data_IF_848354282479
#
_entry.id   IF_848354282479
#
_cell.length_a   1.000
_cell.length_b   1.000
_cell.length_c   1.000
_cell.angle_alpha   90.00
_cell.angle_beta   90.00
_cell.angle_gamma   90.00
#
_symmetry.space_group_name_H-M   'P 1'
#
loop_
_entity.id
_entity.type
_entity.pdbx_description
1 polymer ?
#
# COMPACT_ATOMS: atom_id res chain seq x y z
N UNK A 1 -2.66 7.00 14.08
CA UNK A 1 -1.46 6.96 13.62
C UNK A 1 -1.81 5.40 12.39
N UNK A 2 -1.91 4.51 13.08
CA UNK A 2 -1.93 2.84 12.39
C UNK A 2 -3.14 3.05 11.89
N UNK A 3 -4.33 3.46 12.41
CA UNK A 3 -6.10 3.49 11.73
C UNK A 3 -5.60 4.24 10.81
N UNK A 4 -5.64 5.47 11.13
CA UNK A 4 -5.57 6.56 9.19
C UNK A 4 -4.78 5.93 8.52
N UNK A 5 -2.97 5.37 8.71
CA UNK A 5 -2.68 4.65 7.38
C UNK A 5 -3.37 3.42 6.54
N UNK A 6 -4.02 2.73 7.86
CA UNK A 6 -4.78 1.59 7.37
C UNK A 6 -5.66 2.09 6.19
N UNK A 7 -6.93 2.91 6.69
CA UNK A 7 -8.04 3.85 6.11
C UNK A 7 -7.00 4.20 4.30
N UNK A 8 -6.10 4.92 4.42
CA UNK A 8 -5.38 5.85 3.20
C UNK A 8 -5.26 4.40 2.54
N UNK A 9 -4.55 3.18 3.05
CA UNK A 9 -4.20 2.31 2.32
C UNK A 9 -5.12 1.33 1.38
N UNK A 10 -6.38 1.27 2.43
CA UNK A 10 -7.63 0.56 1.82
C UNK A 10 -8.32 1.78 0.38
N UNK A 11 -8.30 2.93 1.04
CA UNK A 11 -8.75 3.75 0.31
C UNK A 11 -8.25 3.80 -1.70
N UNK A 12 -6.58 3.61 -1.33
CA UNK A 12 -6.04 3.42 -2.35
C UNK A 12 -6.25 2.02 -3.26
N UNK A 13 -5.81 1.31 -2.74
CA UNK A 13 -6.20 0.26 -3.21
C UNK A 13 -7.53 -0.24 -3.25
N UNK A 14 -8.47 0.48 -2.86
CA UNK A 14 -9.91 0.17 -3.61
C UNK A 14 -10.01 1.01 -4.71
N UNK A 15 -9.32 2.64 -5.20
CA UNK A 15 -9.13 3.21 -6.15
C UNK A 15 -8.67 2.45 -7.04
N UNK A 16 -7.53 1.93 -7.03
CA UNK A 16 -6.96 0.94 -7.89
C UNK A 16 -7.77 0.09 -8.45
N UNK A 17 -8.40 -0.85 -7.81
CA UNK A 17 -9.00 -2.01 -8.07
C UNK A 17 -10.41 -1.46 -9.14
N UNK A 18 -10.94 -0.17 -8.59
CA UNK A 18 -11.53 0.21 -9.88
C UNK A 18 -10.88 0.51 -10.94
N UNK A 19 -9.88 1.25 -10.86
CA UNK A 19 -9.58 2.16 -12.56
C UNK A 19 -8.80 0.99 -12.91
N UNK A 20 -7.58 -0.29 -12.10
CA UNK A 20 -6.86 -0.93 -13.11
C UNK A 20 -7.67 -2.72 -12.41
N UNK A 21 -8.46 -3.25 -13.10
CA UNK A 21 -9.31 -3.98 -12.57
C UNK A 21 -8.25 -5.54 -12.31
N UNK A 22 -7.38 -5.10 -13.56
CA UNK A 22 -5.79 -7.01 -13.67
C UNK A 22 -5.09 -6.04 -12.57
N UNK A 23 -5.33 -7.53 -11.51
CA UNK A 23 -3.97 -7.44 -10.51
C UNK A 23 -3.00 -7.47 -10.87
N UNK A 24 -2.25 -7.48 -11.67
CA UNK A 24 -0.97 -7.63 -12.09
C UNK A 24 -0.28 -6.09 -12.51
N UNK A 25 -1.04 -5.32 -12.94
CA UNK A 25 -0.99 -4.00 -13.48
C UNK A 25 -0.99 -2.66 -12.49
N UNK A 26 -2.13 -3.19 -11.09
CA UNK A 26 -2.58 -2.53 -9.98
C UNK A 26 -1.02 -1.89 -9.32
N UNK A 27 -1.02 -0.56 -8.85
CA UNK A 27 -0.05 -0.10 -8.10
C UNK A 27 -0.29 -0.24 -6.65
N UNK A 28 -1.24 -0.01 -5.87
CA UNK A 28 -1.35 0.18 -4.90
C UNK A 28 -2.79 -1.11 -4.66
N UNK A 29 -2.23 -2.32 -3.65
CA UNK A 29 -3.12 -3.42 -2.96
C UNK A 29 -3.08 -3.50 -1.48
N UNK A 30 -4.40 -3.78 -1.13
CA UNK A 30 -3.91 -4.03 0.60
C UNK A 30 -5.18 -5.68 0.52
N UNK A 31 -4.85 -6.50 1.54
CA UNK A 31 -5.74 -7.72 2.34
C UNK A 31 -5.16 -8.07 3.43
N UNK A 32 -6.79 -7.16 3.69
CA UNK A 32 -7.20 -7.42 5.35
C UNK A 32 -7.19 -8.70 5.70
N UNK A 33 -6.68 -9.56 5.37
CA UNK A 33 -7.11 -11.11 5.75
C UNK A 33 -5.33 -11.45 5.36
N UNK A 34 -4.24 -10.98 5.94
CA UNK A 34 -3.17 -11.42 5.34
C UNK A 34 -2.62 -12.62 6.24
N UNK A 35 -3.49 -12.10 7.75
CA UNK A 35 -3.84 -13.55 8.67
C UNK A 35 -4.97 -13.16 9.44
N UNK A 36 -5.23 -13.82 10.56
CA UNK A 36 -6.13 -14.06 11.29
C UNK A 36 -5.94 -12.57 11.87
N UNK A 37 -4.47 -12.10 11.96
CA UNK A 37 -4.46 -10.56 12.92
C UNK A 37 -3.34 -10.25 12.45
N UNK A 38 -3.20 -10.08 11.31
CA UNK A 38 -2.70 -8.97 10.36
C UNK A 38 -2.85 -8.79 9.28
N UNK A 39 -2.80 -7.44 8.40
CA UNK A 39 -3.23 -7.14 7.15
C UNK A 39 -1.71 -6.57 6.62
N UNK A 40 -1.86 -6.73 5.10
CA UNK A 40 -0.95 -6.00 4.49
C UNK A 40 -1.38 -5.07 3.16
N UNK A 41 -0.68 -3.97 3.66
CA UNK A 41 -0.65 -3.15 2.15
C UNK A 41 0.48 -3.29 0.99
N UNK A 42 0.78 -3.30 -0.20
CA UNK A 42 1.33 -2.88 -1.04
C UNK A 42 1.78 -1.83 -1.90
N UNK A 43 2.74 -1.73 -2.83
CA UNK A 43 3.17 -0.56 -3.45
C UNK A 43 4.01 -1.78 -4.86
N UNK A 44 3.48 -1.86 -5.75
CA UNK A 44 4.31 -2.40 -7.21
C UNK A 44 4.41 -1.17 -8.51
N UNK A 45 5.71 -0.74 -9.12
CA UNK A 45 6.24 -0.18 -9.69
C UNK A 45 5.84 -0.22 -11.02
N UNK A 46 5.79 -1.33 -11.33
CA UNK A 46 6.00 -2.82 -13.10
C UNK A 46 7.61 -2.45 -12.91
N UNK A 47 8.55 -1.32 -12.20
CA UNK A 47 9.68 -1.63 -12.57
C UNK A 47 10.42 -2.54 -11.75
N UNK A 48 9.99 -3.28 -10.58
CA UNK A 48 10.66 -3.50 -9.70
C UNK A 48 10.76 -3.11 -8.49
N UNK A 49 10.45 -1.77 -8.30
CA UNK A 49 10.22 -0.83 -6.99
C UNK A 49 8.98 -1.75 -6.62
N UNK A 50 8.91 -2.12 -5.20
CA UNK A 50 7.79 -2.19 -4.41
C UNK A 50 8.28 -2.09 -2.54
N UNK A 51 7.39 -1.79 -2.70
CA UNK A 51 6.93 -1.78 -0.50
C UNK A 51 5.47 -2.72 -0.21
N UNK A 52 6.54 -2.91 1.00
CA UNK A 52 5.07 -3.86 1.92
C UNK A 52 5.16 -3.25 3.32
N UNK A 53 3.66 -2.62 3.14
CA UNK A 53 3.73 -2.32 4.95
C UNK A 53 2.35 -3.47 5.61
N UNK A 54 3.26 -4.06 6.42
CA UNK A 54 2.66 -5.34 7.61
C UNK A 54 2.13 -4.33 8.67
N UNK A 55 0.57 -4.89 8.77
CA UNK A 55 -0.07 -4.44 10.24
C UNK A 55 -0.31 -5.19 10.97
N UNK A 56 0.06 -4.91 12.73
CA UNK A 56 -0.66 -6.14 13.35
C UNK A 56 -1.17 -5.25 14.70
N UNK A 57 -2.15 -5.53 15.07
CA UNK A 57 -2.42 -4.40 16.52
C UNK A 57 -1.78 -3.28 16.59
N UNK A 58 -1.01 -2.90 17.73
CA UNK A 58 -0.27 -1.50 17.45
C UNK A 58 0.64 -1.59 16.62
N UNK A 59 1.02 -2.79 16.06
CA UNK A 59 2.56 -2.74 15.44
C UNK A 59 2.37 -2.60 13.72
N UNK A 60 3.14 -1.80 12.91
CA UNK A 60 3.36 -1.85 11.74
C UNK A 60 4.71 -1.93 11.37
N UNK A 61 4.99 -2.44 10.39
CA UNK A 61 6.13 -2.83 9.59
C UNK A 61 6.05 -2.35 8.16
N UNK A 62 7.64 -1.66 7.65
CA UNK A 62 7.62 -1.34 6.21
C UNK A 62 8.79 -1.60 5.81
N UNK A 63 8.76 -2.48 4.45
CA UNK A 63 9.70 -2.68 3.89
C UNK A 63 9.66 -2.25 2.43
N UNK A 64 10.85 -1.74 2.00
CA UNK A 64 10.86 -0.84 0.49
C UNK A 64 11.88 -1.75 -0.20
N UNK A 65 11.64 -1.85 -1.81
CA UNK A 65 13.06 -2.32 -2.40
C UNK A 65 12.92 -1.06 -3.49
N UNK A 66 13.54 -0.47 -3.46
CA UNK A 66 13.89 0.69 -4.80
C UNK A 66 15.45 -0.04 -5.45
N UNK A 67 15.14 -0.82 -6.75
CA UNK A 67 16.40 -1.08 -7.13
C UNK A 67 17.57 0.13 -7.70
N UNK A 68 17.09 0.90 -7.75
CA UNK A 68 17.64 2.36 -8.61
C UNK A 68 18.89 2.71 -7.12
N UNK A 69 18.02 2.95 -5.81
CA UNK A 69 18.51 3.53 -4.62
C UNK A 69 19.22 2.04 -4.19
N UNK A 70 19.53 1.20 -4.32
CA UNK A 70 20.15 -0.03 -4.11
C UNK A 70 19.79 -1.10 -2.73
N UNK A 71 20.81 -1.88 -1.93
CA UNK A 71 20.47 -2.88 -1.34
C UNK A 71 20.93 -2.09 0.15
N UNK A 72 20.12 -2.25 1.41
CA UNK A 72 20.73 -1.85 2.68
C UNK A 72 22.09 -2.56 3.03
N UNK A 73 22.95 -2.06 3.48
CA UNK A 73 24.23 -2.57 3.74
C UNK A 73 24.35 -3.80 4.68
N UNK A 74 23.71 -3.36 6.18
CA UNK A 74 23.50 -4.22 7.39
C UNK A 74 22.57 -4.83 7.58
N UNK A 75 21.56 -5.69 6.87
CA UNK A 75 20.41 -6.02 7.61
C UNK A 75 19.94 -7.06 8.19
N UNK A 76 21.22 -7.69 8.88
CA UNK A 76 20.92 -9.06 9.87
C UNK A 76 20.95 -8.20 11.27
N UNK A 77 22.25 -7.12 11.08
CA UNK A 77 22.12 -6.04 12.61
C UNK A 77 21.15 -5.35 12.53
N UNK A 78 20.53 -4.54 11.74
CA UNK A 78 18.94 -3.99 11.76
C UNK A 78 18.28 -5.03 12.18
N UNK A 79 17.90 -6.21 11.71
CA UNK A 79 17.09 -7.59 12.38
C UNK A 79 17.31 -7.56 13.69
N UNK A 80 18.39 -7.62 14.15
CA UNK A 80 18.68 -7.66 15.91
C UNK A 80 18.12 -7.09 16.97
N UNK A 81 18.09 -5.43 16.27
CA UNK A 81 17.38 -4.15 17.28
C UNK A 81 15.91 -4.34 16.63
N UNK A 82 15.27 -5.26 15.97
CA UNK A 82 13.40 -4.93 15.99
C UNK A 82 13.07 -5.34 17.08
N UNK A 83 11.94 -5.30 18.21
CA UNK A 83 11.83 -5.97 18.95
C UNK A 83 10.56 -7.30 18.57
N UNK A 84 10.75 -8.51 18.91
CA UNK A 84 10.51 -9.72 19.06
C UNK A 84 8.25 -10.12 17.86
N UNK A 85 7.85 -8.50 18.46
CA UNK A 85 6.42 -8.63 18.33
C UNK A 85 6.87 -8.22 16.57
N UNK A 86 7.67 -7.84 15.92
CA UNK A 86 8.04 -7.75 14.70
C UNK A 86 8.41 -9.63 13.90
N UNK A 87 8.04 -10.58 14.77
CA UNK A 87 8.86 -11.47 14.24
C UNK A 87 8.08 -12.14 12.49
N UNK A 88 7.09 -11.99 12.64
CA UNK A 88 6.02 -12.30 11.41
C UNK A 88 6.75 -11.62 10.34
N UNK A 89 6.68 -10.01 10.42
CA UNK A 89 7.00 -9.01 9.69
C UNK A 89 8.27 -9.31 8.93
N UNK A 90 9.60 -9.59 9.82
CA UNK A 90 10.82 -10.06 9.35
C UNK A 90 10.90 -11.35 8.66
N UNK A 91 10.28 -12.27 8.74
CA UNK A 91 10.22 -13.69 8.65
C UNK A 91 9.19 -14.40 7.21
N UNK A 92 8.44 -13.40 6.95
CA UNK A 92 7.42 -13.50 6.11
C UNK A 92 8.27 -13.33 4.54
N UNK A 93 7.77 -14.65 3.65
CA UNK A 93 8.95 -14.58 2.52
C UNK A 93 8.09 -13.99 1.59
N UNK A 94 7.14 -13.94 1.78
CA UNK A 94 6.44 -12.56 0.40
C UNK A 94 7.30 -11.06 0.16
N UNK A 95 7.95 -10.84 1.51
CA UNK A 95 8.49 -9.54 1.83
C UNK A 95 9.97 -9.71 1.13
N UNK A 96 10.69 -10.92 0.87
CA UNK A 96 11.90 -10.92 0.03
C UNK A 96 12.77 -10.25 1.25
N UNK A 97 12.79 -10.10 2.38
CA UNK A 97 13.41 -9.22 3.28
C UNK A 97 14.93 -8.70 2.69
N UNK A 98 15.74 -9.59 2.79
CA UNK A 98 17.38 -9.94 1.80
C UNK A 98 17.23 -8.69 0.67
N UNK A 99 16.36 -8.62 0.62
CA UNK A 99 16.01 -7.44 -0.81
C UNK A 99 15.83 -5.78 -0.31
N UNK A 100 15.70 -5.98 0.78
CA UNK A 100 15.34 -4.28 1.28
C UNK A 100 16.62 -3.08 0.62
N UNK A 101 15.99 -2.04 0.55
CA UNK A 101 16.68 -0.86 0.64
C UNK A 101 16.34 -0.30 1.69
N UNK A 102 14.94 0.02 2.47
CA UNK A 102 15.17 0.41 3.26
C UNK A 102 14.08 -0.71 4.14
N UNK A 103 14.17 -0.95 5.61
CA UNK A 103 12.85 -1.21 6.97
C UNK A 103 12.90 -0.05 7.82
N UNK A 104 11.43 0.38 7.78
CA UNK A 104 10.85 1.01 8.96
C UNK A 104 9.90 0.18 10.08
N UNK A 105 9.86 0.50 11.15
CA UNK A 105 8.96 -0.17 12.10
C UNK A 105 8.52 0.89 13.16
N UNK A 106 6.92 0.69 13.64
CA UNK A 106 6.83 1.52 14.39
C UNK A 106 6.41 1.05 15.95
N UNK A 107 7.14 1.88 16.61
CA UNK A 107 7.44 1.58 17.97
C UNK A 107 7.49 2.72 19.49
N UNK A 108 7.12 2.62 20.11
CA UNK A 108 6.93 3.67 21.20
C UNK A 108 6.43 5.21 20.60
N UNK A 109 5.18 4.91 19.63
CA UNK A 109 4.69 6.36 18.83
C UNK A 109 5.43 6.71 17.85
N UNK A 110 6.59 5.84 17.36
CA UNK A 110 7.54 6.75 16.32
C UNK A 110 8.04 5.56 15.48
N UNK A 111 8.37 6.07 14.27
CA UNK A 111 9.10 5.31 13.15
C UNK A 111 10.05 5.43 13.49
N UNK A 112 10.74 4.13 13.65
CA UNK A 112 12.54 3.55 13.41
C UNK A 112 12.90 3.26 11.89
N UNK A 113 13.65 4.23 11.45
CA UNK A 113 13.67 3.97 10.42
C UNK A 113 15.66 3.51 10.07
N UNK A 114 15.56 2.14 9.67
CA UNK A 114 17.04 1.87 9.08
C UNK A 114 17.23 1.25 7.35
N UNK A 115 18.38 1.67 7.12
CA UNK A 115 18.67 1.23 5.51
C UNK A 115 19.44 2.54 4.73
N UNK A 116 18.77 2.94 3.40
CA UNK A 116 19.50 3.93 2.82
C UNK A 116 18.32 4.49 2.72
N UNK A 117 18.14 5.80 1.84
CA UNK A 117 17.10 6.63 1.75
C UNK A 117 16.07 6.56 0.28
N UNK A 118 15.50 6.34 0.26
CA UNK A 118 14.56 5.97 -1.30
C UNK A 118 13.99 7.53 -1.98
N UNK A 119 14.82 7.28 -2.69
CA UNK A 119 14.42 8.74 -3.86
C UNK A 119 14.07 8.27 -4.82
N UNK A 120 13.70 6.69 -5.22
CA UNK A 120 13.28 6.59 -6.76
C UNK A 120 11.93 5.89 -6.75
N UNK A 121 11.53 6.24 -5.56
CA UNK A 121 10.00 5.01 -5.30
C UNK A 121 9.39 5.88 -4.57
N UNK A 122 7.53 5.76 -4.41
CA UNK A 122 7.44 6.66 -3.60
C UNK A 122 6.88 6.28 -2.48
N UNK A 123 7.66 6.58 -1.25
CA UNK A 123 7.90 5.76 0.20
C UNK A 123 5.91 5.88 1.10
N UNK A 124 6.44 5.39 1.94
CA UNK A 124 5.04 5.25 3.11
C UNK A 124 5.18 6.79 3.36
N UNK A 125 5.42 7.63 4.00
CA UNK A 125 5.55 8.86 4.28
C UNK A 125 5.11 10.42 3.40
N UNK A 126 5.04 9.75 2.36
CA UNK A 126 4.73 11.08 0.96
C UNK A 126 3.44 10.40 0.64
N UNK A 127 3.49 9.00 0.45
CA UNK A 127 1.84 8.04 0.32
C UNK A 127 0.72 8.67 1.22
N UNK A 128 1.04 8.53 2.91
CA UNK A 128 -0.05 8.77 3.79
C UNK A 128 -0.13 10.33 3.85
N UNK A 129 0.64 11.35 3.25
CA UNK A 129 0.30 13.04 3.11
C UNK A 129 -1.14 13.17 1.79
N UNK A 130 -0.58 12.10 1.13
CA UNK A 130 -1.42 12.29 -0.58
C UNK A 130 -3.07 12.79 -0.43
N UNK A 131 -3.39 13.77 -1.21
CA UNK A 131 -4.78 13.96 -0.99
C UNK A 131 -5.73 12.84 -2.09
N UNK A 132 -6.64 13.77 -2.33
CA UNK A 132 -7.53 13.05 -3.71
C UNK A 132 -6.66 13.55 -5.10
N UNK A 133 -6.47 14.44 -4.39
CA UNK A 133 -5.46 15.40 -6.27
C UNK A 133 -4.54 14.69 -6.67
N UNK A 134 -3.63 14.66 -5.35
CA UNK A 134 -2.65 13.95 -5.55
C UNK A 134 -2.58 12.74 -5.89
N UNK A 135 -3.16 11.83 -5.82
CA UNK A 135 -3.93 10.56 -6.48
C UNK A 135 -4.17 10.60 -7.54
N UNK A 136 -5.29 11.47 -7.64
CA UNK A 136 -5.87 12.07 -9.31
C UNK A 136 -4.67 12.25 -9.78
N UNK A 137 -3.63 13.28 -9.92
CA UNK A 137 -2.44 13.53 -10.81
C UNK A 137 -1.45 12.54 -11.29
N UNK A 138 -1.39 11.97 -10.44
CA UNK A 138 -0.87 10.58 -10.47
C UNK A 138 -1.27 9.33 -11.31
N UNK A 139 -2.73 9.16 -10.98
CA UNK A 139 -3.35 8.26 -12.01
C UNK A 139 -3.52 8.18 -13.43
N UNK A 140 -3.78 9.49 -13.46
CA UNK A 140 -3.67 10.25 -14.88
C UNK A 140 -2.43 10.10 -15.46
N UNK A 141 -1.22 9.80 -14.85
CA UNK A 141 0.27 10.04 -15.80
C UNK A 141 0.57 8.44 -15.22
N UNK A 142 0.18 7.52 -14.60
CA UNK A 142 0.65 6.73 -14.36
C UNK A 142 -0.40 5.31 -15.41
N UNK A 143 -1.73 5.93 -15.77
CA UNK A 143 -2.38 4.55 -16.45
C UNK A 143 -2.83 5.37 -17.88
N UNK A 144 -2.46 6.66 -17.93
CA UNK A 144 -2.44 7.09 -19.01
C UNK A 144 -3.76 7.37 -19.48
N UNK A 145 -4.66 7.32 -18.38
CA UNK A 145 -5.92 7.67 -18.38
C UNK A 145 -7.11 8.96 -17.79
N UNK A 146 -7.87 8.98 -18.50
CA UNK A 146 -8.81 10.34 -17.53
C UNK A 146 -9.35 9.85 -16.31
N UNK A 147 -9.83 10.60 -15.38
CA UNK A 147 -10.65 10.46 -14.37
C UNK A 147 -11.35 11.42 -14.28
N UNK A 148 -12.89 11.46 -13.64
CA UNK A 148 -13.41 12.53 -13.25
C UNK A 148 -13.02 12.77 -11.74
N UNK A 149 -12.33 13.60 -11.47
CA UNK A 149 -12.15 13.74 -9.83
C UNK A 149 -13.28 13.97 -8.87
N UNK A 150 -14.27 14.29 -8.99
CA UNK A 150 -15.47 14.10 -7.71
C UNK A 150 -15.65 13.09 -7.39
N UNK A 151 -15.15 12.08 -8.54
CA UNK A 151 -15.53 10.38 -7.96
C UNK A 151 -14.36 9.57 -6.89
N UNK A 152 -13.27 10.48 -7.28
CA UNK A 152 -11.93 10.02 -6.74
C UNK A 152 -11.73 10.97 -5.35
N UNK A 153 -12.36 12.28 -5.43
CA UNK A 153 -12.89 12.75 -4.09
C UNK A 153 -13.38 12.39 -3.31
N UNK A 154 -14.54 11.77 -3.38
CA UNK A 154 -15.58 10.61 -2.75
C UNK A 154 -15.25 9.47 -2.26
N UNK A 155 -13.78 8.75 -3.17
CA UNK A 155 -14.00 7.37 -2.51
C UNK A 155 -12.68 7.92 -1.48
N UNK A 156 -11.80 9.47 -1.55
CA UNK A 156 -11.15 9.58 -0.33
C UNK A 156 -11.92 10.18 1.16
N UNK A 157 -13.51 10.58 0.74
CA UNK A 157 -14.30 10.85 1.80
C UNK A 157 -14.77 9.58 2.00
N UNK A 158 -14.41 8.34 1.66
CA UNK A 158 -15.35 7.08 2.15
C UNK A 158 -16.47 6.77 1.78
N UNK A 159 -16.85 8.07 0.42
CA UNK A 159 -18.68 7.51 -0.14
C UNK A 159 -18.21 6.78 -1.16
N UNK A 160 -18.36 5.49 -1.07
CA UNK A 160 -17.60 4.06 -1.99
C UNK A 160 -19.43 4.07 -2.38
N UNK A 161 -19.48 3.65 -3.64
CA UNK A 161 -20.81 3.11 -4.02
C UNK A 161 -20.41 2.29 -5.23
N UNK A 162 -21.35 0.78 -6.03
CA UNK A 162 -20.95 0.82 -7.31
C UNK A 162 -21.60 1.64 -8.58
N UNK A 163 -22.29 2.90 -8.27
CA UNK A 163 -22.84 3.55 -9.36
C UNK A 163 -21.33 4.78 -9.87
N UNK A 164 -20.79 4.94 -8.41
CA UNK A 164 -19.39 5.86 -8.44
C UNK A 164 -18.63 4.49 -9.22
N UNK A 165 -18.25 3.55 -8.85
CA UNK A 165 -17.12 2.55 -9.45
C UNK A 165 -17.82 2.58 -10.90
N UNK A 166 -18.85 2.16 -11.30
CA UNK A 166 -18.99 1.97 -12.22
C UNK A 166 -18.99 3.78 -13.54
N UNK A 167 -19.04 4.65 -12.67
CA UNK A 167 -18.75 6.39 -13.63
C UNK A 167 -17.21 6.28 -13.40
N UNK A 168 -16.13 5.94 -12.64
CA UNK A 168 -14.39 5.58 -12.59
C UNK A 168 -14.08 4.66 -13.92
N UNK A 169 -15.17 3.90 -13.66
CA UNK A 169 -14.26 2.53 -14.64
C UNK A 169 -15.62 2.08 -15.23
N UNK A 170 -16.54 2.50 -16.40
CA UNK A 170 -17.71 1.78 -17.10
C UNK A 170 -17.56 0.35 -17.46
N UNK A 171 -16.59 -0.34 -17.45
CA UNK A 171 -16.02 -1.91 -18.19
C UNK A 171 -15.40 -2.61 -16.77
N UNK A 172 -16.37 -2.27 -15.34
CA UNK A 172 -15.91 -2.90 -14.33
C UNK A 172 -16.69 -3.53 -14.03
N UNK A 173 -16.35 -5.07 -13.81
CA UNK A 173 -17.44 -6.25 -13.44
C UNK A 173 -17.41 -6.02 -11.89
N UNK A 174 -18.67 -5.59 -11.25
CA UNK A 174 -19.30 -5.40 -10.06
C UNK A 174 -19.44 -6.40 -8.91
N UNK A 175 -19.31 -7.99 -9.59
CA UNK A 175 -19.24 -9.17 -8.88
C UNK A 175 -17.44 -9.14 -8.89
N UNK A 176 -17.04 -8.85 -9.23
CA UNK A 176 -15.29 -9.08 -8.94
C UNK A 176 -14.90 -8.07 -7.82
N UNK A 177 -15.53 -6.68 -8.70
CA UNK A 177 -15.05 -5.56 -7.07
C UNK A 177 -15.67 -5.76 -5.56
N UNK A 178 -16.90 -6.64 -6.01
CA UNK A 178 -17.59 -7.24 -4.66
C UNK A 178 -16.54 -7.86 -4.05
N UNK A 179 -15.92 -8.87 -4.67
CA UNK A 179 -14.49 -9.85 -3.81
C UNK A 179 -13.41 -9.13 -3.51
N UNK A 180 -13.28 -8.32 -4.08
CA UNK A 180 -11.67 -7.27 -3.90
C UNK A 180 -12.35 -6.62 -2.65
N UNK A 181 -13.45 -6.01 -2.25
CA UNK A 181 -13.79 -5.40 -1.23
C UNK A 181 -13.86 -6.23 -0.33
N UNK A 182 -14.14 -7.38 0.27
CA UNK A 182 -14.24 -8.38 1.16
C UNK A 182 -12.59 -8.99 1.29
N UNK A 183 -11.44 -8.71 0.10
CA UNK A 183 -10.29 -8.85 0.75
C UNK A 183 -9.37 -7.48 1.21
N UNK A 184 -9.92 -6.58 1.07
CA UNK A 184 -9.35 -5.11 1.02
C UNK A 184 -9.87 -4.92 2.51
N UNK A 185 -11.23 -5.56 2.65
CA UNK A 185 -12.15 -5.13 4.53
C UNK A 185 -12.76 -3.95 4.58
N UNK A 186 -13.37 -3.51 3.23
CA UNK A 186 -14.30 -2.35 2.99
C UNK A 186 -15.72 -3.05 2.70
N UNK A 187 -16.51 -2.73 3.52
CA UNK A 187 -17.84 -3.04 3.91
C UNK A 187 -18.74 -2.35 2.81
N UNK A 188 -19.45 -3.08 1.92
CA UNK A 188 -20.71 -2.23 1.02
C UNK A 188 -21.87 -2.41 1.30
#
# INVERSE_FOLDING_TARGET
MIESIRQKMKILALADAIIEPEWQYRYFSYNSKWSDEEEMASLRDGCGGEWFLWLSGPFAGYKCLSPEDGLMPNLDGVKSHVPNGYSSFLSEPAFSMNLATCIWYWHDSKWFKHGLTVERLIDLEDIIKWTAKDYHTWAIEYYDREFDIKNIEKLFEHQFSEERAKKLNPEIDLNELQRELVEIGINS
#
